data_IF_437231016269
#
_entry.id   IF_437231016269
#
_cell.length_a   1.000
_cell.length_b   1.000
_cell.length_c   1.000
_cell.angle_alpha   90.00
_cell.angle_beta   90.00
_cell.angle_gamma   90.00
#
_symmetry.space_group_name_H-M   'P 1'
#
loop_
_entity.id
_entity.type
_entity.pdbx_description
1 polymer ?
#
# COMPACT_ATOMS: atom_id res chain seq x y z
N UNK A 1 7.10 9.59 -14.93
CA UNK A 1 6.71 10.20 -14.04
C UNK A 1 6.30 9.73 -12.85
N UNK A 2 5.51 9.11 -11.96
CA UNK A 2 4.46 8.12 -11.22
C UNK A 2 6.09 7.99 -10.95
N UNK A 3 6.63 6.96 -11.39
CA UNK A 3 7.95 5.95 -11.16
C UNK A 3 9.29 6.89 -10.36
N UNK A 4 8.98 7.78 -10.96
CA UNK A 4 10.27 9.00 -10.65
C UNK A 4 9.56 9.54 -9.11
N UNK A 5 8.62 10.17 -9.32
CA UNK A 5 7.71 10.54 -8.06
C UNK A 5 8.25 9.59 -6.80
N UNK A 6 7.17 8.32 -6.69
CA UNK A 6 7.68 7.30 -5.80
C UNK A 6 9.27 7.04 -5.34
N UNK A 7 10.39 7.29 -6.25
CA UNK A 7 11.96 7.05 -6.14
C UNK A 7 12.57 7.87 -5.14
N UNK A 8 11.74 9.60 -5.34
CA UNK A 8 12.78 10.20 -5.33
C UNK A 8 12.76 10.39 -3.52
N UNK A 9 14.10 10.23 -3.18
CA UNK A 9 14.45 10.67 -1.76
C UNK A 9 15.28 11.65 -1.16
N UNK A 10 15.60 12.59 -1.94
CA UNK A 10 16.26 14.38 -2.45
C UNK A 10 15.48 15.18 -1.00
N UNK A 11 15.03 14.95 -0.34
CA UNK A 11 14.08 15.22 1.03
C UNK A 11 14.74 15.12 2.16
N UNK A 12 14.58 16.01 3.32
CA UNK A 12 15.16 16.22 4.63
C UNK A 12 14.54 14.65 5.25
N UNK A 13 13.27 14.55 4.57
CA UNK A 13 12.82 13.12 5.53
C UNK A 13 12.49 11.80 4.74
N UNK A 14 13.32 11.78 3.55
CA UNK A 14 14.45 10.46 2.55
C UNK A 14 13.18 10.06 2.77
N UNK A 15 13.10 8.73 3.33
CA UNK A 15 12.59 7.28 3.07
C UNK A 15 11.29 7.58 3.86
N UNK A 16 10.57 8.39 4.80
CA UNK A 16 9.26 8.72 5.20
C UNK A 16 8.58 8.90 4.08
N UNK A 17 9.00 9.94 3.63
CA UNK A 17 8.50 11.28 2.83
C UNK A 17 7.96 10.14 1.00
N UNK A 18 9.26 9.47 0.69
CA UNK A 18 9.10 8.31 0.03
C UNK A 18 7.77 7.45 0.23
N UNK A 19 7.77 6.91 1.22
CA UNK A 19 6.60 5.76 1.76
C UNK A 19 5.06 6.88 1.74
N UNK A 20 4.99 7.70 1.98
CA UNK A 20 3.90 8.90 2.34
C UNK A 20 3.70 9.12 0.50
N UNK A 21 4.98 8.89 -0.35
CA UNK A 21 4.10 9.52 -1.41
C UNK A 21 3.86 7.99 -2.22
N UNK A 22 4.36 6.68 -1.56
CA UNK A 22 3.92 5.41 -2.39
C UNK A 22 2.49 5.14 -1.76
N UNK A 23 2.26 5.63 -1.00
CA UNK A 23 0.89 5.78 -0.45
C UNK A 23 0.06 6.48 -0.91
N UNK A 24 0.52 7.64 -1.16
CA UNK A 24 -0.44 8.58 -2.54
C UNK A 24 -0.93 7.63 -3.74
N UNK A 25 0.43 7.53 -4.26
CA UNK A 25 0.45 6.53 -5.48
C UNK A 25 -0.44 5.89 -5.27
N UNK A 26 -0.39 4.43 -4.96
CA UNK A 26 -1.93 3.83 -4.01
C UNK A 26 -3.07 3.84 -4.28
N UNK A 27 -3.34 5.23 -3.61
CA UNK A 27 -4.46 6.08 -3.33
C UNK A 27 -4.94 6.54 -4.41
N UNK A 28 -4.13 7.31 -5.45
CA UNK A 28 -4.51 7.56 -6.91
C UNK A 28 -4.58 6.57 -7.67
N UNK A 29 -3.77 4.99 -7.82
CA UNK A 29 -3.74 3.94 -8.68
C UNK A 29 -5.65 3.49 -8.52
N UNK A 30 -5.94 3.39 -7.01
CA UNK A 30 -7.33 3.59 -6.20
C UNK A 30 -8.41 3.86 -7.11
N UNK A 31 -7.85 5.30 -6.84
CA UNK A 31 -8.90 5.67 -7.49
C UNK A 31 -9.49 6.08 -9.20
N UNK A 32 -8.30 5.61 -9.56
CA UNK A 32 -8.29 5.85 -11.06
C UNK A 32 -8.46 3.95 -11.69
N UNK A 33 -8.59 2.75 -11.17
CA UNK A 33 -8.40 1.55 -11.54
C UNK A 33 -10.01 2.02 -11.01
N UNK A 34 -10.64 2.36 -9.92
CA UNK A 34 -11.93 2.37 -9.67
C UNK A 34 -13.03 3.42 -10.48
N UNK A 35 -12.30 4.30 -10.85
CA UNK A 35 -13.07 5.44 -11.83
C UNK A 35 -13.27 4.64 -12.89
N UNK A 36 -12.02 4.06 -13.35
CA UNK A 36 -11.92 3.12 -14.84
C UNK A 36 -13.01 1.63 -15.06
N UNK A 37 -13.01 1.47 -13.68
CA UNK A 37 -13.91 0.33 -13.77
C UNK A 37 -15.52 0.87 -13.66
N UNK A 38 -15.81 2.32 -14.17
CA UNK A 38 -17.00 2.75 -13.59
C UNK A 38 -18.30 2.31 -13.92
N UNK A 39 -18.76 1.57 -12.90
CA UNK A 39 -20.03 0.61 -12.83
C UNK A 39 -19.87 -0.81 -13.29
N UNK A 40 -18.38 -1.02 -12.39
CA UNK A 40 -19.23 -2.93 -12.55
C UNK A 40 -18.70 -3.69 -14.25
N UNK A 41 -18.00 -3.24 -14.68
CA UNK A 41 -17.51 -3.22 -16.17
C UNK A 41 -16.50 -4.57 -15.86
N UNK A 42 -17.36 -6.06 -15.86
CA UNK A 42 -16.19 -7.13 -15.84
C UNK A 42 -15.50 -7.46 -16.77
N UNK A 43 -15.66 -6.69 -18.30
CA UNK A 43 -14.93 -6.71 -19.44
C UNK A 43 -13.47 -5.82 -19.23
N UNK A 44 -13.77 -4.62 -18.78
CA UNK A 44 -12.71 -3.84 -18.03
C UNK A 44 -11.84 -4.45 -16.57
N UNK A 45 -12.95 -5.32 -16.12
CA UNK A 45 -11.50 -5.50 -14.98
C UNK A 45 -11.09 -7.27 -15.34
N UNK A 46 -11.63 -7.91 -16.49
CA UNK A 46 -11.07 -8.90 -17.36
C UNK A 46 -9.43 -8.50 -17.97
N UNK A 47 -9.78 -7.28 -18.53
CA UNK A 47 -8.89 -6.56 -19.40
C UNK A 47 -7.39 -6.44 -18.44
N UNK A 48 -8.34 -5.49 -17.14
CA UNK A 48 -7.28 -5.00 -16.33
C UNK A 48 -6.52 -6.71 -15.44
N UNK A 49 -6.86 -7.35 -15.74
CA UNK A 49 -6.36 -8.55 -15.06
C UNK A 49 -5.44 -10.00 -15.87
N UNK A 50 -5.57 -9.92 -17.11
CA UNK A 50 -4.93 -10.15 -18.06
C UNK A 50 -3.53 -9.60 -18.11
N UNK A 51 -3.58 -8.36 -17.76
CA UNK A 51 -2.67 -7.30 -18.26
C UNK A 51 -1.52 -7.33 -16.78
N UNK A 52 -2.55 -7.28 -15.70
CA UNK A 52 -1.78 -6.88 -14.72
C UNK A 52 -1.03 -9.12 -14.36
N UNK A 53 -1.65 -9.97 -14.56
CA UNK A 53 -0.89 -11.03 -14.16
C UNK A 53 0.16 -11.59 -15.48
N UNK A 54 0.34 -10.84 -16.50
CA UNK A 54 1.56 -10.09 -17.31
C UNK A 54 2.48 -9.87 -17.00
N UNK A 55 2.68 -8.81 -15.74
CA UNK A 55 4.01 -7.90 -15.51
C UNK A 55 4.01 -7.87 -13.73
N UNK A 56 2.47 -8.58 -12.97
CA UNK A 56 2.75 -8.58 -11.89
C UNK A 56 2.75 -9.81 -11.17
N UNK A 57 3.55 -10.66 -10.37
CA UNK A 57 3.44 -12.03 -9.72
C UNK A 57 2.87 -11.64 -8.48
N UNK A 58 1.26 -11.89 -8.40
CA UNK A 58 0.97 -11.99 -7.38
C UNK A 58 -0.23 -12.84 -7.30
N UNK A 59 -0.48 -13.68 -6.40
CA UNK A 59 -1.75 -15.29 -6.22
C UNK A 59 -2.95 -14.78 -5.68
N UNK A 60 -3.12 -13.93 -6.68
CA UNK A 60 -4.50 -13.25 -6.99
C UNK A 60 -5.36 -14.20 -7.70
N UNK A 61 -6.49 -14.53 -7.25
CA UNK A 61 -7.28 -15.26 -8.43
C UNK A 61 -8.61 -13.98 -9.18
N UNK A 62 -9.28 -14.06 -10.21
CA UNK A 62 -9.96 -13.14 -11.00
C UNK A 62 -11.17 -13.38 -10.01
N UNK A 63 -11.53 -14.06 -9.45
CA UNK A 63 -12.86 -14.06 -8.66
C UNK A 63 -12.58 -13.16 -7.00
N UNK A 64 -11.34 -13.23 -6.96
CA UNK A 64 -11.13 -12.23 -5.67
C UNK A 64 -11.25 -11.12 -5.76
N UNK A 65 -10.86 -10.53 -7.06
CA UNK A 65 -11.25 -9.38 -7.94
C UNK A 65 -12.28 -8.70 -7.63
N UNK A 66 -13.44 -9.79 -8.53
CA UNK A 66 -14.94 -9.59 -8.24
C UNK A 66 -15.55 -9.24 -7.01
N UNK A 67 -15.06 -10.16 -6.19
CA UNK A 67 -15.75 -9.93 -4.59
C UNK A 67 -15.24 -9.06 -3.86
N UNK A 68 -13.92 -8.59 -4.41
CA UNK A 68 -13.08 -7.24 -3.32
C UNK A 68 -14.00 -6.37 -4.05
N UNK A 69 -14.82 -6.12 -5.35
CA UNK A 69 -15.25 -5.03 -6.28
C UNK A 69 -16.54 -4.93 -5.23
N UNK A 70 -17.29 -5.92 -5.03
CA UNK A 70 -17.90 -5.64 -4.35
C UNK A 70 -18.02 -5.29 -2.67
N UNK A 71 -17.33 -5.54 -2.16
CA UNK A 71 -16.94 -5.28 -0.94
C UNK A 71 -16.79 -3.56 -0.75
N UNK A 72 -16.28 -2.85 -1.82
CA UNK A 72 -15.94 -2.11 -2.09
C UNK A 72 -16.75 -0.75 -2.23
N UNK A 73 -17.31 -1.36 -3.26
CA UNK A 73 -18.94 -0.63 -3.55
C UNK A 73 -19.66 -0.56 -2.38
N UNK A 74 -19.67 -1.29 -1.16
CA UNK A 74 -20.93 -1.80 0.00
C UNK A 74 -20.23 -0.66 0.77
N UNK A 75 -18.94 -1.26 1.08
CA UNK A 75 -17.92 -0.52 2.44
C UNK A 75 -18.15 1.07 2.61
N UNK A 76 -18.14 1.66 1.75
CA UNK A 76 -17.43 3.00 1.65
C UNK A 76 -15.94 3.35 1.42
N UNK A 77 -15.61 4.19 0.54
CA UNK A 77 -14.42 5.04 1.01
C UNK A 77 -13.68 5.00 2.34
N UNK A 78 -14.29 4.59 2.94
CA UNK A 78 -14.41 5.40 4.32
C UNK A 78 -13.33 4.85 5.64
N UNK A 79 -12.87 3.36 5.26
CA UNK A 79 -12.55 2.50 6.34
C UNK A 79 -10.72 2.12 6.14
N UNK A 80 -9.77 3.07 5.08
CA UNK A 80 -8.44 2.60 5.34
C UNK A 80 -7.63 3.56 6.48
N UNK A 81 -7.93 2.64 7.62
CA UNK A 81 -6.85 2.82 8.61
C UNK A 81 -5.69 2.70 8.65
N UNK A 82 -4.67 3.20 8.12
CA UNK A 82 -3.33 3.39 8.61
C UNK A 82 -2.52 3.02 9.67
N UNK A 83 -1.96 1.85 9.73
CA UNK A 83 -1.07 1.64 11.44
C UNK A 83 0.31 2.24 10.93
N UNK A 84 1.27 2.75 11.31
CA UNK A 84 2.61 3.29 11.16
C UNK A 84 3.32 3.52 12.30
N UNK A 85 4.54 3.06 12.40
CA UNK A 85 5.38 3.41 13.65
C UNK A 85 6.16 4.56 13.21
N UNK A 86 6.38 5.57 14.26
CA UNK A 86 6.79 6.60 14.15
C UNK A 86 8.17 6.58 14.44
N UNK A 87 8.68 7.74 13.78
CA UNK A 87 10.25 7.82 14.44
C UNK A 87 11.02 7.62 15.89
N UNK A 88 9.77 7.90 16.60
CA UNK A 88 9.89 7.96 17.93
C UNK A 88 10.20 6.55 18.45
N UNK A 89 9.12 5.69 17.91
CA UNK A 89 8.56 4.24 17.88
C UNK A 89 9.92 3.11 17.37
N UNK A 90 10.88 4.01 16.12
CA UNK A 90 11.63 3.31 15.87
C UNK A 90 13.59 3.53 16.64
N UNK A 91 14.37 2.77 15.82
CA UNK A 91 15.75 3.51 16.33
C UNK A 91 16.41 2.22 14.90
N UNK A 92 17.67 3.39 14.47
CA UNK A 92 18.76 3.03 14.04
C UNK A 92 19.73 1.54 14.14
N UNK A 93 19.54 0.58 13.49
CA UNK A 93 20.81 -0.32 13.62
C UNK A 93 21.29 -0.30 12.52
N UNK A 94 22.56 -0.84 12.20
CA UNK A 94 23.55 -1.76 11.70
C UNK A 94 23.84 -2.78 11.70
N UNK A 95 23.06 -3.45 10.88
CA UNK A 95 23.88 -4.95 10.37
C UNK A 95 25.15 -5.26 10.64
N UNK A 96 26.08 -6.25 11.13
CA UNK A 96 27.34 -6.20 10.41
C UNK A 96 28.35 -6.16 9.16
N UNK A 97 27.46 -6.23 8.48
CA UNK A 97 27.49 -6.83 6.91
C UNK A 97 27.57 -4.65 6.39
N UNK A 98 26.84 -3.21 7.38
CA UNK A 98 27.15 -2.23 6.91
C UNK A 98 26.10 -2.14 6.44
N UNK A 99 24.75 -2.82 6.04
CA UNK A 99 23.26 -2.24 5.90
C UNK A 99 22.49 -1.53 7.11
N UNK A 100 22.43 -0.21 6.56
CA UNK A 100 21.57 0.54 7.73
C UNK A 100 19.66 -0.46 7.25
N UNK A 101 19.21 -0.91 8.99
CA UNK A 101 18.35 -0.84 9.41
C UNK A 101 16.85 -0.02 10.75
N UNK A 102 15.99 -0.32 10.15
CA UNK A 102 14.65 0.66 11.37
C UNK A 102 14.24 -0.90 11.51
N UNK A 103 14.84 -0.92 13.26
CA UNK A 103 14.13 -1.66 14.28
C UNK A 103 13.44 -1.05 15.12
N UNK A 104 12.05 -1.62 15.50
CA UNK A 104 11.03 -1.07 16.54
C UNK A 104 11.59 -1.20 17.94
N UNK A 105 11.28 -0.07 18.67
CA UNK A 105 11.65 0.00 20.26
C UNK A 105 10.44 -0.94 20.98
N UNK A 106 9.40 -0.75 20.56
CA UNK A 106 8.31 -1.55 20.89
C UNK A 106 7.83 -2.84 20.42
N UNK A 107 7.58 -3.83 21.41
CA UNK A 107 7.03 -5.12 21.08
C UNK A 107 6.13 -4.76 20.05
N UNK A 108 6.73 -5.23 18.67
CA UNK A 108 5.54 -5.23 17.57
C UNK A 108 3.79 -6.26 17.71
N UNK A 109 4.51 -7.22 18.50
CA UNK A 109 3.04 -8.04 18.84
C UNK A 109 1.94 -7.02 19.78
N UNK A 110 2.42 -7.13 20.81
CA UNK A 110 1.44 -6.03 21.65
C UNK A 110 1.06 -4.78 21.50
N UNK A 111 1.87 -4.29 20.32
CA UNK A 111 2.00 -2.85 20.21
C UNK A 111 0.74 -3.05 18.21
N UNK A 112 0.41 -3.78 17.35
CA UNK A 112 -0.11 -4.39 16.52
C UNK A 112 -1.42 -4.36 17.14
N UNK A 113 -1.57 -5.16 18.67
CA UNK A 113 -3.36 -5.51 18.81
C UNK A 113 -3.42 -3.95 19.21
N UNK A 114 -2.81 -3.25 20.23
CA UNK A 114 -3.63 -1.92 20.33
C UNK A 114 -4.01 -0.91 19.71
N UNK A 115 -3.19 -0.78 18.20
CA UNK A 115 -3.63 -0.41 17.13
C UNK A 115 -5.24 -0.98 16.55
N UNK A 116 -5.12 -2.58 16.33
CA UNK A 116 -6.15 -2.72 15.84
C UNK A 116 -7.91 -2.72 16.89
N UNK A 117 -7.25 -2.61 17.91
CA UNK A 117 -8.55 -2.30 19.07
C UNK A 117 -8.28 -0.77 19.19
N UNK A 118 -7.66 0.50 18.76
CA UNK A 118 -8.34 1.80 18.93
C UNK A 118 -9.14 2.34 17.10
#
# INVERSE_FOLDING_TARGET
EALCYVRGRTTPLGDLDRNDKMTDMIRGIYIKAWQSLGALDLKALGAFYTTYKTYAYADIQFRDMELFIDLVTDGGSHYWHRISLSMDEVEFFKTPTGASVLMPKVDLAEWLLDQFNR
#
